data_IF_013243371385
#
_entry.id   IF_013243371385
#
_cell.length_a   1.000
_cell.length_b   1.000
_cell.length_c   1.000
_cell.angle_alpha   90.00
_cell.angle_beta   90.00
_cell.angle_gamma   90.00
#
_symmetry.space_group_name_H-M   'P 1'
#
loop_
_entity.id
_entity.type
_entity.pdbx_description
1 polymer ?
#
# COMPACT_ATOMS: atom_id res chain seq x y z
N UNK A 1 -1.96 0.66 12.43
CA UNK A 1 -3.08 0.13 13.32
C UNK A 1 -3.07 0.68 14.75
N UNK A 2 -4.02 0.48 15.15
CA UNK A 2 -4.83 0.74 16.54
C UNK A 2 -3.25 0.90 17.94
N UNK A 3 -2.29 0.06 18.03
CA UNK A 3 -1.07 -0.21 18.11
C UNK A 3 -0.31 1.20 17.96
N UNK A 4 0.06 1.35 16.49
CA UNK A 4 1.00 2.18 15.88
C UNK A 4 0.01 4.34 16.57
N UNK A 5 -1.42 4.06 16.63
CA UNK A 5 -1.91 4.77 17.13
C UNK A 5 -1.55 5.48 18.30
N UNK A 6 -1.39 4.49 19.17
CA UNK A 6 -1.11 4.60 20.81
C UNK A 6 0.17 5.11 20.81
N UNK A 7 1.38 4.78 19.94
CA UNK A 7 2.57 5.37 20.24
C UNK A 7 2.86 6.48 19.09
N UNK A 8 1.24 7.63 18.27
CA UNK A 8 1.47 8.38 17.69
C UNK A 8 2.05 8.15 16.46
N UNK A 9 2.43 6.92 16.38
CA UNK A 9 3.08 6.70 14.71
C UNK A 9 2.38 7.38 13.21
N UNK A 10 1.07 6.99 13.61
CA UNK A 10 0.40 8.02 12.35
C UNK A 10 0.55 9.36 12.13
N UNK A 11 0.23 10.05 13.12
CA UNK A 11 0.83 11.49 12.84
C UNK A 11 2.47 11.89 12.76
N UNK A 12 2.97 10.99 13.23
CA UNK A 12 4.47 10.99 12.63
C UNK A 12 4.28 10.78 10.91
N UNK A 13 4.22 9.52 10.94
CA UNK A 13 3.91 9.48 9.34
C UNK A 13 3.21 10.12 8.55
N UNK A 14 2.47 10.65 9.21
CA UNK A 14 1.14 11.39 8.19
C UNK A 14 1.92 12.21 7.01
N UNK A 15 3.03 12.92 6.66
CA UNK A 15 3.53 13.28 5.45
C UNK A 15 3.34 12.18 4.87
N UNK A 16 3.74 11.02 4.66
CA UNK A 16 3.56 10.16 3.62
C UNK A 16 2.10 9.36 3.12
N UNK A 17 1.12 9.51 3.98
CA UNK A 17 -0.56 9.51 3.55
C UNK A 17 -0.57 10.55 2.78
N UNK A 18 -0.27 12.13 2.97
CA UNK A 18 -0.41 13.30 2.40
C UNK A 18 0.17 13.05 1.22
N UNK A 19 1.43 12.61 1.25
CA UNK A 19 2.63 12.35 -0.33
C UNK A 19 1.75 11.82 -1.56
N UNK A 20 1.03 10.95 -1.23
CA UNK A 20 0.44 10.04 -2.37
C UNK A 20 -0.71 10.77 -2.71
N UNK A 21 -1.27 11.87 -2.04
CA UNK A 21 -2.53 12.62 -3.08
C UNK A 21 -2.02 13.64 -3.17
N UNK A 22 -1.01 14.64 -2.44
CA UNK A 22 -0.70 15.48 -3.17
C UNK A 22 0.57 15.84 -3.54
N UNK A 23 1.45 14.79 -4.88
CA UNK A 23 2.35 14.62 -5.47
C UNK A 23 2.33 15.62 -6.54
N UNK A 24 2.79 16.15 -6.96
CA UNK A 24 3.14 16.72 -8.72
C UNK A 24 4.04 16.01 -9.49
N UNK A 25 3.39 16.37 -10.71
CA UNK A 25 4.23 15.41 -11.54
C UNK A 25 5.37 16.77 -11.78
N UNK A 26 6.58 16.50 -12.18
CA UNK A 26 7.60 17.11 -12.55
C UNK A 26 7.96 17.54 -13.82
N UNK A 27 7.83 16.11 -14.33
CA UNK A 27 8.17 15.95 -16.03
C UNK A 27 7.93 14.31 -16.09
N UNK A 28 7.44 14.43 -17.70
CA UNK A 28 7.29 13.06 -18.15
C UNK A 28 8.09 12.48 -19.20
N UNK A 29 8.75 11.96 -19.72
CA UNK A 29 9.73 12.13 -20.62
C UNK A 29 9.45 10.31 -21.12
N UNK A 30 9.47 10.90 -22.62
CA UNK A 30 9.64 9.24 -23.61
C UNK A 30 10.38 9.27 -24.45
N UNK A 31 11.07 8.13 -24.71
CA UNK A 31 12.31 7.59 -25.31
C UNK A 31 12.02 7.02 -26.21
N UNK A 32 12.88 6.87 -27.53
CA UNK A 32 12.81 5.16 -28.11
C UNK A 32 14.26 4.32 -27.77
N UNK A 33 13.98 3.20 -27.11
CA UNK A 33 15.20 2.43 -26.84
C UNK A 33 14.98 1.02 -27.84
N UNK A 34 15.50 1.27 -29.18
CA UNK A 34 15.23 -0.06 -30.22
C UNK A 34 14.06 0.08 -30.79
N UNK A 35 13.36 -0.95 -30.33
CA UNK A 35 12.17 -1.08 -30.76
C UNK A 35 10.81 -1.02 -29.49
N UNK A 36 11.24 -0.91 -28.39
CA UNK A 36 10.67 -0.27 -26.90
C UNK A 36 10.64 1.07 -26.73
N UNK A 37 9.73 1.56 -26.04
CA UNK A 37 9.03 2.38 -25.84
C UNK A 37 9.53 3.07 -24.22
N UNK A 38 10.34 3.90 -23.88
CA UNK A 38 10.81 4.10 -22.68
C UNK A 38 9.88 5.78 -21.94
N UNK A 39 8.76 5.00 -20.69
CA UNK A 39 8.58 6.70 -20.45
C UNK A 39 9.22 6.63 -18.78
N UNK A 40 9.55 7.87 -18.69
CA UNK A 40 9.90 8.23 -17.03
C UNK A 40 9.07 9.47 -16.81
N UNK A 41 8.72 9.10 -15.58
CA UNK A 41 7.64 10.01 -15.12
C UNK A 41 8.39 10.32 -13.60
N UNK A 42 8.64 11.37 -13.54
CA UNK A 42 9.02 11.79 -12.35
C UNK A 42 8.23 13.18 -11.61
N UNK A 43 7.49 12.42 -10.11
CA UNK A 43 6.94 12.82 -9.12
C UNK A 43 7.99 13.30 -7.86
N UNK A 44 7.48 14.68 -7.71
CA UNK A 44 7.66 15.85 -6.94
C UNK A 44 6.69 15.41 -5.43
N UNK A 45 7.09 14.80 -4.19
CA UNK A 45 6.19 14.57 -3.18
C UNK A 45 6.25 15.29 -2.08
N UNK A 46 6.04 15.50 -0.89
CA UNK A 46 5.71 16.43 -0.03
C UNK A 46 7.24 16.06 0.62
N UNK A 47 8.05 17.18 0.98
CA UNK A 47 9.08 17.25 1.69
C UNK A 47 10.37 17.47 0.90
N UNK A 48 9.69 17.65 -0.45
CA UNK A 48 11.07 17.95 -1.67
C UNK A 48 11.51 15.94 -2.14
N UNK A 49 10.78 15.23 -2.28
CA UNK A 49 11.38 13.41 -1.79
C UNK A 49 10.71 13.77 -3.63
N UNK A 50 11.77 12.81 -3.94
CA UNK A 50 11.72 12.04 -5.49
C UNK A 50 10.73 10.99 -5.83
N UNK A 51 9.92 10.54 -6.48
CA UNK A 51 9.22 9.56 -6.63
C UNK A 51 9.29 8.99 -8.74
N UNK A 52 10.29 8.12 -8.92
CA UNK A 52 10.72 8.39 -10.35
C UNK A 52 10.10 6.83 -10.73
N UNK A 53 9.55 6.91 -11.37
CA UNK A 53 8.79 5.88 -12.15
C UNK A 53 9.13 5.34 -13.63
N UNK A 54 10.35 4.56 -14.27
CA UNK A 54 10.50 4.10 -15.71
C UNK A 54 10.12 2.97 -15.96
N UNK A 55 8.73 3.35 -16.87
CA UNK A 55 8.39 2.22 -17.45
C UNK A 55 8.80 1.88 -19.02
N UNK A 56 9.36 0.33 -19.04
CA UNK A 56 10.14 -0.29 -20.18
C UNK A 56 9.28 -0.80 -21.05
N UNK A 57 8.12 -0.45 -22.10
CA UNK A 57 7.45 -0.89 -22.43
C UNK A 57 7.83 -1.33 -24.03
N UNK A 58 7.64 -3.01 -24.09
CA UNK A 58 8.19 -3.62 -25.15
C UNK A 58 6.80 -4.15 -26.62
N UNK A 59 7.41 -4.46 -27.39
CA UNK A 59 6.49 -4.83 -28.47
C UNK A 59 5.40 -6.03 -28.18
N UNK A 60 5.85 -6.93 -27.46
CA UNK A 60 5.14 -8.47 -26.98
C UNK A 60 4.27 -8.01 -25.63
N UNK A 61 4.42 -7.03 -24.91
CA UNK A 61 2.83 -6.05 -24.33
C UNK A 61 3.74 -6.31 -22.52
N UNK A 62 4.47 -6.59 -22.67
CA UNK A 62 5.43 -6.52 -21.66
C UNK A 62 6.03 -5.26 -20.90
N UNK A 63 5.72 -5.21 -19.71
CA UNK A 63 6.10 -3.88 -19.69
C UNK A 63 6.78 -3.71 -18.18
N UNK A 64 8.15 -3.44 -17.94
CA UNK A 64 8.97 -3.30 -16.91
C UNK A 64 8.97 -2.05 -16.47
N UNK A 65 8.93 -1.82 -14.97
CA UNK A 65 8.39 -0.85 -14.40
C UNK A 65 9.95 -0.70 -13.36
N UNK A 66 10.47 0.35 -13.46
CA UNK A 66 11.79 0.10 -12.48
C UNK A 66 11.17 1.51 -11.35
N UNK A 67 11.24 1.46 -10.31
CA UNK A 67 10.61 2.52 -9.14
C UNK A 67 11.75 2.91 -8.18
N UNK A 68 12.45 4.44 -8.36
CA UNK A 68 12.98 4.96 -7.64
C UNK A 68 12.45 5.81 -6.41
N UNK A 69 12.79 5.49 -5.29
CA UNK A 69 12.58 6.59 -4.34
C UNK A 69 13.93 7.61 -3.92
N UNK A 70 13.78 8.66 -3.93
CA UNK A 70 14.94 9.84 -3.34
C UNK A 70 14.71 10.45 -2.67
N UNK A 71 14.86 10.82 -1.17
CA UNK A 71 14.71 11.61 -0.54
C UNK A 71 15.39 12.81 -0.48
N UNK A 72 15.50 14.31 -0.96
CA UNK A 72 16.11 15.36 -0.62
C UNK A 72 17.07 16.00 0.37
N UNK A 73 16.43 15.07 1.38
CA UNK A 73 17.20 14.91 2.49
C UNK A 73 18.12 14.21 3.50
N UNK A 74 18.40 13.20 2.14
CA UNK A 74 19.54 12.30 2.44
C UNK A 74 20.64 12.82 2.08
N UNK A 75 21.94 13.62 2.65
CA UNK A 75 23.18 13.14 2.60
C UNK A 75 23.59 11.87 3.64
N UNK A 76 24.02 11.07 2.84
CA UNK A 76 24.73 9.57 2.92
C UNK A 76 24.54 9.10 4.55
N UNK A 77 23.44 8.69 5.07
CA UNK A 77 23.07 7.50 5.80
C UNK A 77 22.01 8.57 7.02
N UNK A 78 21.24 9.65 6.89
CA UNK A 78 20.77 10.39 7.06
C UNK A 78 19.20 10.74 6.96
N UNK A 79 17.95 10.03 7.50
CA UNK A 79 16.61 10.25 7.07
C UNK A 79 16.12 11.55 8.46
N UNK A 80 16.54 13.04 8.18
CA UNK A 80 16.21 13.25 9.30
C UNK A 80 15.10 14.12 8.60
N UNK A 81 13.82 14.31 9.81
CA UNK A 81 12.85 14.97 9.27
C UNK A 81 12.73 16.78 9.94
N UNK A 82 12.68 17.49 9.12
CA UNK A 82 13.21 19.10 9.89
C UNK A 82 12.46 19.34 10.92
N UNK A 83 13.17 20.21 11.70
CA UNK A 83 13.40 20.88 13.10
C UNK A 83 11.93 21.44 12.95
N UNK A 84 11.48 22.10 11.73
CA UNK A 84 9.95 22.84 12.00
C UNK A 84 8.50 21.99 12.55
N UNK A 85 8.25 20.78 11.55
CA UNK A 85 7.78 19.45 10.94
C UNK A 85 7.74 18.88 12.37
N UNK A 86 8.93 18.41 13.10
CA UNK A 86 9.36 18.22 14.64
C UNK A 86 8.15 18.80 15.29
N UNK A 87 8.81 20.54 15.30
CA UNK A 87 8.03 21.41 16.27
C UNK A 87 6.86 21.35 16.34
N UNK A 88 6.31 21.38 14.94
CA UNK A 88 4.74 21.16 15.18
C UNK A 88 3.94 19.95 15.51
N UNK A 89 4.74 18.56 15.41
CA UNK A 89 4.30 17.51 15.77
C UNK A 89 4.12 17.04 17.40
N UNK A 90 5.58 17.78 18.05
CA UNK A 90 5.21 17.29 19.39
C UNK A 90 5.41 18.58 20.59
N UNK A 91 4.94 18.28 21.41
CA UNK A 91 4.75 19.33 22.27
C UNK A 91 6.07 19.64 23.76
N UNK A 92 6.32 20.53 24.04
CA UNK A 92 7.37 20.47 24.63
C UNK A 92 7.50 19.75 25.86
N UNK A 93 8.51 18.86 26.00
CA UNK A 93 9.23 18.16 27.33
C UNK A 93 8.55 16.39 26.50
N UNK A 94 8.81 16.42 24.85
CA UNK A 94 8.48 14.98 24.48
C UNK A 94 10.38 15.57 23.73
N UNK A 95 11.50 15.75 24.04
CA UNK A 95 12.38 16.04 23.45
C UNK A 95 13.04 14.39 22.86
N UNK A 96 12.51 13.17 23.63
CA UNK A 96 13.70 12.08 23.36
C UNK A 96 12.64 11.27 22.46
N UNK A 97 11.25 11.42 22.55
CA UNK A 97 10.27 11.04 21.54
C UNK A 97 10.12 12.18 19.92
N UNK A 98 10.70 13.22 20.12
CA UNK A 98 10.81 14.24 18.83
C UNK A 98 12.64 13.18 18.53
N UNK A 99 13.41 12.71 18.91
CA UNK A 99 14.84 12.65 18.20
C UNK A 99 14.44 11.08 17.62
N UNK A 100 13.93 10.48 18.23
CA UNK A 100 13.21 9.06 17.99
C UNK A 100 12.39 9.55 16.39
N UNK A 101 11.71 10.32 16.14
CA UNK A 101 11.05 11.07 15.19
C UNK A 101 11.55 11.36 14.14
N UNK A 102 13.01 11.79 14.55
CA UNK A 102 13.81 12.50 13.62
C UNK A 102 13.92 11.44 12.60
N UNK A 103 14.38 10.38 12.67
CA UNK A 103 14.13 9.21 11.45
C UNK A 103 12.99 9.07 10.76
N UNK A 104 12.49 9.43 9.57
CA UNK A 104 11.36 9.36 8.82
C UNK A 104 12.15 7.82 8.50
N UNK A 105 10.69 7.02 8.27
CA UNK A 105 10.75 5.87 7.90
C UNK A 105 9.80 5.63 6.97
N UNK A 106 9.95 5.18 5.49
CA UNK A 106 9.25 5.21 4.65
C UNK A 106 8.10 4.02 5.07
N UNK A 107 7.44 3.76 5.38
CA UNK A 107 6.31 2.81 5.84
C UNK A 107 6.10 1.83 4.85
N UNK A 108 5.88 2.22 3.46
CA UNK A 108 5.22 1.50 2.18
C UNK A 108 6.03 2.63 0.82
N UNK A 109 6.39 1.61 0.04
CA UNK A 109 7.01 2.19 -1.72
C UNK A 109 6.30 1.17 -2.34
N UNK A 110 5.28 1.55 -3.45
CA UNK A 110 5.00 0.95 -4.29
C UNK A 110 3.78 1.51 -5.25
N UNK A 111 3.34 0.72 -6.15
CA UNK A 111 2.61 0.81 -7.06
C UNK A 111 0.78 0.81 -6.42
N UNK A 112 -0.16 1.53 -6.77
CA UNK A 112 -1.31 0.76 -6.57
C UNK A 112 -2.56 0.99 -8.18
N UNK A 113 -3.01 0.25 -8.59
CA UNK A 113 -3.46 0.24 -9.55
C UNK A 113 -5.04 -0.23 -9.85
N UNK A 114 -6.04 -0.36 -10.49
CA UNK A 114 -7.16 -0.87 -10.97
C UNK A 114 -7.62 -1.68 -11.74
N UNK A 115 -8.24 -2.45 -11.80
CA UNK A 115 -8.55 -3.49 -13.28
C UNK A 115 -9.58 -4.09 -12.87
N UNK A 116 -10.68 -4.34 -14.21
CA UNK A 116 -12.03 -4.70 -14.23
C UNK A 116 -12.24 -5.55 -13.22
N UNK A 117 -13.62 -5.49 -12.64
CA UNK A 117 -14.17 -6.60 -11.38
C UNK A 117 -13.98 -7.86 -11.68
N UNK A 118 -14.21 -8.28 -13.10
CA UNK A 118 -14.22 -10.02 -13.76
C UNK A 118 -12.65 -10.53 -13.71
N UNK A 119 -11.70 -9.47 -13.03
CA UNK A 119 -9.95 -9.91 -13.53
C UNK A 119 -10.52 -10.09 -11.74
N UNK A 120 -11.05 -11.47 -11.40
CA UNK A 120 -10.91 -11.83 -9.46
C UNK A 120 -10.26 -13.00 -9.47
N UNK A 121 -9.74 -14.09 -10.16
CA UNK A 121 -8.87 -15.24 -10.42
C UNK A 121 -7.50 -14.43 -9.90
N UNK A 122 -7.42 -15.00 -8.92
CA UNK A 122 -6.26 -14.84 -8.41
C UNK A 122 -5.09 -16.31 -8.43
N UNK A 123 -4.06 -16.37 -9.01
CA UNK A 123 -3.23 -17.50 -8.23
C UNK A 123 -1.49 -16.27 -8.30
N UNK A 124 -0.79 -17.09 -7.74
CA UNK A 124 0.53 -16.24 -6.92
C UNK A 124 1.25 -17.69 -6.39
N UNK A 125 2.75 -16.83 -6.60
CA UNK A 125 3.87 -17.79 -5.69
C UNK A 125 4.24 -17.05 -4.82
N UNK A 126 4.06 -16.98 -3.90
CA UNK A 126 4.51 -16.62 -2.52
C UNK A 126 4.02 -16.92 -1.16
N UNK A 127 4.36 -16.32 -0.18
CA UNK A 127 3.70 -16.63 1.16
C UNK A 127 2.30 -16.46 1.34
N UNK A 128 1.52 -18.19 2.04
CA UNK A 128 0.21 -18.06 1.84
C UNK A 128 -0.29 -19.20 2.81
N UNK A 129 -1.47 -19.92 2.87
CA UNK A 129 -2.41 -19.39 1.69
C UNK A 129 -3.40 -18.10 2.72
N UNK A 130 -3.49 -17.97 3.76
CA UNK A 130 -3.32 -16.45 4.59
C UNK A 130 -3.21 -15.51 4.39
N UNK A 131 -3.68 -14.80 4.79
CA UNK A 131 -2.70 -13.21 4.84
C UNK A 131 -1.99 -13.08 5.57
N UNK A 132 -0.71 -12.39 5.34
CA UNK A 132 0.96 -12.91 6.02
C UNK A 132 1.26 -10.72 5.94
N UNK A 133 2.15 -10.33 6.73
CA UNK A 133 2.58 -9.43 7.15
C UNK A 133 4.03 -9.33 7.57
N UNK A 134 5.16 -8.49 7.78
CA UNK A 134 6.36 -8.80 7.46
C UNK A 134 6.64 -8.78 9.18
N UNK A 135 6.05 -9.07 9.96
CA UNK A 135 5.98 -9.49 11.67
C UNK A 135 4.77 -10.45 11.90
N UNK A 136 4.49 -11.21 10.32
CA UNK A 136 2.97 -12.31 11.29
C UNK A 136 3.02 -13.34 9.95
N UNK A 137 4.51 -14.04 9.78
CA UNK A 137 4.63 -14.74 8.74
C UNK A 137 4.75 -16.33 9.04
N UNK A 138 4.81 -16.46 10.13
CA UNK A 138 4.85 -18.01 11.11
C UNK A 138 4.20 -19.03 10.28
N UNK A 139 2.39 -18.86 10.28
CA UNK A 139 1.69 -19.58 10.32
C UNK A 139 1.72 -19.92 7.97
N UNK A 140 2.39 -18.86 7.91
CA UNK A 140 2.30 -18.84 6.06
C UNK A 140 3.63 -19.48 5.89
N UNK A 141 3.18 -20.15 4.03
CA UNK A 141 4.33 -21.15 3.22
C UNK A 141 4.40 -20.60 2.18
N UNK A 142 5.83 -20.48 1.60
CA UNK A 142 5.88 -20.07 0.30
C UNK A 142 5.42 -21.41 -0.29
N UNK A 143 4.36 -20.98 -1.46
CA UNK A 143 3.84 -22.52 -2.59
C UNK A 143 3.07 -21.69 -3.25
N UNK A 144 2.45 -22.37 -4.22
CA UNK A 144 1.96 -21.74 -5.32
C UNK A 144 0.19 -22.10 -5.03
N UNK A 145 -0.78 -20.97 -5.22
CA UNK A 145 -1.89 -20.53 -4.17
C UNK A 145 -2.87 -19.95 -5.32
N UNK A 146 -3.86 -20.81 -5.33
CA UNK A 146 -5.12 -20.29 -6.02
C UNK A 146 -6.28 -19.69 -5.12
N UNK A 147 -7.17 -18.74 -5.62
CA UNK A 147 -7.96 -17.51 -4.45
C UNK A 147 -8.68 -17.08 -5.38
N UNK A 148 -9.60 -16.28 -4.59
CA UNK A 148 -10.63 -15.19 -5.78
C UNK A 148 -10.16 -13.62 -5.12
N UNK A 149 -10.01 -12.60 -5.71
CA UNK A 149 -10.16 -11.32 -5.02
C UNK A 149 -10.87 -11.08 -3.91
N UNK A 150 -12.20 -11.96 -4.04
CA UNK A 150 -13.36 -11.84 -3.11
C UNK A 150 -12.70 -12.35 -1.73
N UNK A 151 -12.36 -13.57 -1.62
CA UNK A 151 -11.83 -15.00 -0.97
C UNK A 151 -10.35 -14.08 0.02
N UNK A 152 -9.58 -13.32 -0.90
CA UNK A 152 -8.58 -12.07 0.15
C UNK A 152 -8.87 -11.44 0.76
N UNK A 153 -10.28 -11.01 0.96
CA UNK A 153 -10.74 -9.98 1.68
C UNK A 153 -11.18 -11.02 3.45
N UNK A 154 -10.31 -10.41 4.55
CA UNK A 154 -10.23 -11.02 5.93
C UNK A 154 -11.16 -10.29 6.66
N UNK A 155 -12.64 -10.81 6.85
CA UNK A 155 -13.67 -10.54 7.92
C UNK A 155 -13.24 -10.34 9.37
N UNK A 156 -12.57 -11.26 10.15
CA UNK A 156 -12.42 -11.62 11.41
C UNK A 156 -11.83 -10.49 12.64
N UNK A 157 -11.26 -9.12 12.02
CA UNK A 157 -11.12 -8.36 12.22
C UNK A 157 -12.37 -7.52 12.75
N UNK A 158 -12.04 -7.02 14.18
CA UNK A 158 -12.87 -5.87 14.94
C UNK A 158 -12.85 -4.71 14.06
N UNK A 159 -11.69 -4.31 13.71
CA UNK A 159 -10.88 -2.72 12.78
C UNK A 159 -10.08 -3.42 11.63
N UNK A 160 -10.77 -3.49 10.70
CA UNK A 160 -9.53 -3.68 8.90
C UNK A 160 -9.18 -2.65 9.51
N UNK A 161 -7.74 -2.37 8.92
CA UNK A 161 -6.73 -1.32 8.74
C UNK A 161 -6.12 -1.66 7.38
N UNK A 162 -5.37 -2.84 7.20
CA UNK A 162 -5.00 -3.51 6.05
C UNK A 162 -5.51 -4.82 6.12
N UNK A 163 -5.38 -5.20 4.88
CA UNK A 163 -6.37 -6.71 4.77
C UNK A 163 -5.93 -7.32 3.52
N UNK A 164 -5.71 -8.76 3.73
CA UNK A 164 -5.70 -9.64 2.60
C UNK A 164 -4.14 -9.34 2.12
N UNK A 165 -3.18 -9.34 2.91
CA UNK A 165 -1.90 -9.11 2.41
C UNK A 165 -1.14 -10.36 2.28
N UNK A 166 -0.19 -10.35 0.71
CA UNK A 166 0.38 -11.67 1.36
C UNK A 166 2.08 -11.06 0.54
N UNK A 167 3.05 -11.70 1.38
CA UNK A 167 4.32 -11.27 1.13
C UNK A 167 4.79 -12.15 0.66
N UNK A 168 6.37 -11.97 0.70
CA UNK A 168 7.45 -12.95 -0.21
C UNK A 168 7.02 -13.57 -1.65
N UNK A 169 5.86 -12.86 -2.34
CA UNK A 169 5.51 -13.14 -3.78
C UNK A 169 6.35 -12.84 -5.01
N UNK A 170 6.66 -13.46 -5.64
CA UNK A 170 7.55 -13.62 -6.67
C UNK A 170 6.55 -13.38 -7.82
N UNK A 171 5.47 -14.21 -8.31
CA UNK A 171 4.63 -13.58 -9.31
C UNK A 171 3.44 -13.39 -8.31
N UNK A 172 2.29 -12.72 -9.12
CA UNK A 172 0.76 -13.28 -9.12
C UNK A 172 0.23 -12.65 -10.48
N UNK A 173 -1.02 -13.33 -11.03
CA UNK A 173 -1.45 -13.40 -11.85
C UNK A 173 -3.07 -13.02 -11.51
N UNK A 174 -3.71 -12.19 -11.64
CA UNK A 174 -4.84 -11.55 -12.26
C UNK A 174 -6.10 -11.71 -13.69
N UNK A 175 -6.72 -12.90 -13.31
CA UNK A 175 -7.13 -13.49 -14.86
C UNK A 175 -8.74 -12.83 -14.40
N UNK A 176 -9.02 -12.97 -15.71
CA UNK A 176 -10.98 -13.51 -16.08
C UNK A 176 -11.14 -14.91 -15.56
N UNK A 177 -12.15 -15.51 -16.20
CA UNK A 177 -12.29 -16.99 -15.81
C UNK A 177 -12.30 -17.49 -17.71
N UNK A 178 -11.53 -16.86 -18.15
CA UNK A 178 -11.23 -17.27 -19.49
C UNK A 178 -9.69 -17.41 -19.86
N UNK A 179 -8.76 -16.98 -18.38
CA UNK A 179 -7.44 -17.02 -18.62
C UNK A 179 -6.99 -15.79 -18.97
N UNK A 180 -7.55 -14.82 -19.68
CA UNK A 180 -7.09 -13.15 -20.09
C UNK A 180 -6.88 -12.42 -18.46
N UNK A 181 -5.96 -11.68 -18.81
CA UNK A 181 -5.79 -10.71 -17.28
C UNK A 181 -4.35 -10.10 -17.65
N UNK A 182 -3.80 -10.00 -15.92
CA UNK A 182 -2.43 -9.59 -15.76
C UNK A 182 -1.60 -10.10 -15.27
N UNK A 183 -0.43 -10.21 -15.42
CA UNK A 183 0.43 -11.19 -14.33
C UNK A 183 1.79 -9.90 -14.34
N UNK A 184 1.97 -10.05 -12.88
CA UNK A 184 3.08 -9.04 -12.43
C UNK A 184 3.97 -10.52 -11.79
N UNK A 185 5.21 -10.10 -12.11
CA UNK A 185 6.51 -10.79 -12.09
C UNK A 185 7.43 -10.00 -11.22
N UNK A 186 7.65 -10.26 -9.76
CA UNK A 186 9.09 -9.43 -9.46
C UNK A 186 10.08 -9.88 -9.43
N UNK A 187 11.18 -9.00 -9.71
CA UNK A 187 12.80 -9.07 -9.64
C UNK A 187 13.54 -10.00 -8.59
N UNK A 188 12.68 -9.47 -6.89
CA UNK A 188 13.11 -10.39 -6.05
C UNK A 188 12.07 -10.64 -5.86
N UNK A 189 11.15 -9.86 -4.48
CA UNK A 189 10.29 -10.28 -3.68
C UNK A 189 9.35 -9.09 -3.55
N UNK A 190 7.82 -9.07 -3.99
CA UNK A 190 6.85 -8.28 -3.59
C UNK A 190 6.16 -8.37 -2.41
N UNK A 191 4.98 -7.74 -1.93
CA UNK A 191 4.31 -8.27 -0.79
C UNK A 191 2.98 -7.49 -1.40
N UNK A 192 1.78 -7.89 -2.33
CA UNK A 192 0.20 -7.67 -2.83
C UNK A 192 -0.57 -7.86 -2.30
N UNK A 193 -1.20 -6.97 -2.23
CA UNK A 193 -2.99 -7.32 -1.83
C UNK A 193 -3.71 -7.29 -3.39
N UNK A 194 -4.90 -8.06 -3.30
CA UNK A 194 -6.05 -7.71 -4.39
C UNK A 194 -7.22 -7.94 -3.69
N UNK A 195 -7.85 -7.03 -3.40
CA UNK A 195 -8.95 -6.24 -2.84
C UNK A 195 -10.27 -5.76 -3.83
N UNK A 196 -11.29 -6.06 -3.27
CA UNK A 196 -12.68 -5.01 -3.64
C UNK A 196 -12.46 -3.78 -3.09
N UNK A 197 -12.17 -3.59 -2.28
CA UNK A 197 -11.54 -2.36 -1.07
C UNK A 197 -9.90 -1.47 -1.19
N UNK A 198 -9.85 -0.49 -1.46
CA UNK A 198 -9.13 0.73 -1.27
C UNK A 198 -8.47 0.79 -0.03
N UNK A 199 -7.42 0.88 0.22
CA UNK A 199 -7.28 1.31 1.45
C UNK A 199 -7.74 2.25 2.57
N UNK A 200 -8.27 3.10 1.81
CA UNK A 200 -8.86 4.81 2.26
C UNK A 200 -10.65 4.22 2.86
N UNK A 201 -10.82 2.82 2.24
CA UNK A 201 -12.04 2.23 2.69
C UNK A 201 -12.26 1.62 4.08
N UNK A 202 -10.89 1.55 4.27
CA UNK A 202 -10.78 0.54 5.95
C UNK A 202 -10.44 2.02 7.08
N UNK A 203 -10.36 3.27 6.35
CA UNK A 203 -9.53 4.40 7.22
C UNK A 203 -10.53 5.28 7.00
N UNK A 204 -11.73 5.12 7.01
CA UNK A 204 -13.22 5.63 7.38
C UNK A 204 -12.68 7.37 8.53
N UNK A 205 -12.21 8.73 8.29
CA UNK A 205 -11.83 9.47 8.90
C UNK A 205 -13.38 9.35 10.27
N UNK A 206 -14.68 9.00 9.94
CA UNK A 206 -15.67 8.41 10.57
C UNK A 206 -15.54 7.24 11.38
N UNK A 207 -14.75 6.51 11.45
CA UNK A 207 -14.00 5.68 12.34
C UNK A 207 -13.30 6.37 13.48
N UNK A 208 -12.85 6.79 13.21
CA UNK A 208 -11.90 7.35 13.99
C UNK A 208 -12.48 8.55 14.88
N UNK A 209 -13.43 9.51 14.18
CA UNK A 209 -14.30 10.03 15.30
C UNK A 209 -14.88 9.06 16.50
N UNK A 210 -15.33 7.94 15.71
CA UNK A 210 -15.96 7.04 16.73
C UNK A 210 -15.26 5.90 17.50
N UNK A 211 -14.24 6.16 17.27
CA UNK A 211 -12.95 5.28 18.40
C UNK A 211 -13.22 5.75 19.60
N UNK A 212 -13.65 7.12 20.08
CA UNK A 212 -14.14 7.37 21.23
C UNK A 212 -15.43 6.76 22.24
N UNK A 213 -16.02 6.09 21.11
CA UNK A 213 -17.50 5.76 21.63
C UNK A 213 -17.14 3.95 21.35
N UNK A 214 -15.58 3.54 20.87
CA UNK A 214 -15.88 2.11 20.95
C UNK A 214 -16.33 1.09 21.84
N UNK A 215 -16.35 1.74 23.36
CA UNK A 215 -17.10 1.00 24.66
C UNK A 215 -17.79 0.44 24.90
N UNK A 216 -18.80 0.55 22.90
CA UNK A 216 -20.47 0.36 22.91
C UNK A 216 -20.81 -0.17 22.10
N UNK A 217 -19.76 -0.55 21.18
CA UNK A 217 -20.59 -1.38 19.96
C UNK A 217 -20.07 -3.09 20.08
N UNK A 218 -21.27 -3.81 20.11
CA UNK A 218 -20.84 -5.27 19.96
C UNK A 218 -19.83 -5.76 18.79
N UNK A 219 -19.24 -6.89 19.14
CA UNK A 219 -18.77 -7.33 17.80
C UNK A 219 -19.16 -7.83 16.67
N UNK A 220 -20.81 -7.80 16.35
CA UNK A 220 -21.19 -8.35 15.41
C UNK A 220 -21.96 -6.56 14.92
N UNK A 221 -22.15 -5.56 15.38
CA UNK A 221 -22.13 -4.51 14.84
C UNK A 221 -20.82 -4.18 14.11
N UNK A 222 -19.88 -4.26 14.55
CA UNK A 222 -18.52 -3.73 14.16
C UNK A 222 -18.53 -4.91 12.62
N UNK A 223 -18.73 -5.85 12.87
CA UNK A 223 -18.52 -6.87 12.05
C UNK A 223 -19.40 -6.27 10.40
N UNK A 224 -21.03 -6.32 11.05
CA UNK A 224 -21.91 -5.48 9.95
C UNK A 224 -21.50 -4.58 9.29
N UNK A 225 -20.48 -3.41 9.88
CA UNK A 225 -20.36 -2.47 9.15
C UNK A 225 -19.17 -2.52 8.07
N UNK A 226 -18.30 -3.03 8.17
CA UNK A 226 -17.66 -3.71 7.63
C UNK A 226 -17.97 -4.59 6.60
N UNK A 227 -18.73 -5.86 6.53
CA UNK A 227 -20.00 -5.97 5.53
C UNK A 227 -20.50 -5.22 4.72
N UNK A 228 -20.81 -3.95 5.24
CA UNK A 228 -21.94 -3.11 4.36
C UNK A 228 -21.03 -2.29 3.80
N UNK A 229 -20.09 -1.67 4.25
CA UNK A 229 -18.88 -1.27 3.07
C UNK A 229 -18.31 -1.77 1.93
N UNK A 230 -17.77 -3.02 2.89
CA UNK A 230 -17.14 -3.95 1.29
C UNK A 230 -18.29 -4.25 0.39
N UNK A 231 -19.59 -4.18 0.37
CA UNK A 231 -20.88 -4.43 -0.32
C UNK A 231 -21.14 -3.56 -0.95
N UNK A 232 -20.73 -2.38 -1.38
CA UNK A 232 -20.70 -0.94 -1.53
C UNK A 232 -19.40 -0.82 -2.75
N UNK A 233 -18.56 -1.10 -2.19
CA UNK A 233 -17.22 -1.05 -2.94
C UNK A 233 -17.14 -2.61 -3.95
N UNK A 234 -17.70 -3.58 -3.53
CA UNK A 234 -17.58 -4.67 -4.17
C UNK A 234 -18.02 -4.27 -5.91
N UNK A 235 -19.08 -3.76 -6.43
CA UNK A 235 -19.72 -3.50 -7.72
C UNK A 235 -18.68 -3.29 -9.13
N UNK A 236 -17.42 -2.73 -8.63
CA UNK A 236 -16.95 -2.05 -9.72
C UNK A 236 -15.53 -2.22 -10.15
N UNK A 237 -14.63 -2.89 -9.06
CA UNK A 237 -13.29 -2.73 -8.88
C UNK A 237 -12.73 -3.93 -8.57
N UNK A 238 -11.38 -4.24 -8.86
CA UNK A 238 -10.05 -5.00 -7.65
C UNK A 238 -9.67 -4.00 -7.78
N UNK A 239 -8.82 -4.27 -6.51
CA UNK A 239 -7.88 -3.28 -6.45
C UNK A 239 -6.89 -4.13 -5.80
N UNK A 240 -5.21 -3.61 -6.33
CA UNK A 240 -3.66 -4.53 -6.47
C UNK A 240 -2.94 -3.46 -5.51
#
# INVERSE_FOLDING_TARGET
>A
NDNDYGNGQPKREQIWKQSSKNFKVADVITEADGNNTVLTANYLLAAGNLYIVKYTIYPDGVVHADITFTSTDMEEGKTEVSEATLMATFSPGQEEARRAASKLVVPRIGVRFRIPADMNQVEYFGRGPGENYIDRQRASFVDLYKTTADAMYTNNYVRPQENGHRTDTRWVELTRKNGKGLKIVADQTIGFNALRNSVEDFDSEEAVGKLRQWNNFTPEEIANRSEEKAKDVLRHMTHI
#
